data_IF_809467341288
#
_entry.id   IF_809467341288
#
_cell.length_a   1.000
_cell.length_b   1.000
_cell.length_c   1.000
_cell.angle_alpha   90.00
_cell.angle_beta   90.00
_cell.angle_gamma   90.00
#
_symmetry.space_group_name_H-M   'P 1'
#
loop_
_entity.id
_entity.type
_entity.pdbx_description
1 polymer ?
#
# COMPACT_ATOMS: atom_id res chain seq x y z
N UNK A 1 -14.55 5.15 -10.37
CA UNK A 1 -13.41 3.88 -11.45
C UNK A 1 -13.93 2.84 -11.07
N UNK A 2 -13.02 1.88 -10.03
CA UNK A 2 -13.47 0.58 -9.83
C UNK A 2 -14.69 -0.19 -9.55
N UNK A 3 -16.06 0.51 -9.20
CA UNK A 3 -17.26 0.01 -9.22
C UNK A 3 -17.37 -0.35 -10.92
N UNK A 4 -16.96 0.74 -11.82
CA UNK A 4 -17.96 0.47 -12.90
C UNK A 4 -16.70 -0.98 -14.01
N UNK A 5 -15.65 -0.76 -13.43
CA UNK A 5 -14.57 -1.76 -13.92
C UNK A 5 -14.77 -3.09 -13.76
N UNK A 6 -15.05 -3.17 -12.39
CA UNK A 6 -15.33 -4.75 -12.21
C UNK A 6 -16.84 -5.15 -12.35
N UNK A 7 -17.67 -4.34 -12.45
CA UNK A 7 -19.08 -4.35 -12.68
C UNK A 7 -19.11 -4.95 -14.34
N UNK A 8 -18.48 -4.48 -15.52
CA UNK A 8 -18.03 -4.91 -16.71
C UNK A 8 -17.44 -6.16 -16.61
N UNK A 9 -16.70 -6.66 -16.17
CA UNK A 9 -15.39 -7.26 -15.77
C UNK A 9 -15.78 -8.74 -15.16
N UNK A 10 -16.33 -8.18 -13.90
CA UNK A 10 -17.08 -9.81 -12.97
C UNK A 10 -18.11 -9.60 -12.39
N UNK A 11 -19.13 -8.51 -12.79
CA UNK A 11 -20.25 -8.01 -12.84
C UNK A 11 -20.63 -7.74 -10.91
N UNK A 12 -19.70 -8.12 -9.75
CA UNK A 12 -19.62 -7.73 -8.91
C UNK A 12 -18.30 -7.55 -8.35
N UNK A 13 -17.84 -6.93 -7.06
CA UNK A 13 -16.85 -6.57 -6.11
C UNK A 13 -16.92 -7.76 -5.28
N UNK A 14 -16.00 -8.54 -4.93
CA UNK A 14 -15.43 -9.08 -3.65
C UNK A 14 -15.78 -8.93 -2.45
N UNK A 15 -16.19 -9.38 -1.18
CA UNK A 15 -15.78 -8.47 0.09
C UNK A 15 -14.37 -8.70 0.46
N UNK A 16 -14.05 -7.20 1.41
CA UNK A 16 -13.12 -6.82 1.93
C UNK A 16 -12.52 -7.64 3.03
N UNK A 17 -11.98 -8.22 2.57
CA UNK A 17 -11.40 -9.81 3.61
C UNK A 17 -11.10 -8.77 5.16
N UNK A 18 -11.25 -10.07 6.20
CA UNK A 18 -12.00 -9.32 7.39
C UNK A 18 -10.67 -9.03 8.01
N UNK A 19 -9.59 -8.99 8.35
CA UNK A 19 -8.43 -7.92 8.41
C UNK A 19 -8.31 -6.43 8.05
N UNK A 20 -8.61 -6.25 6.91
CA UNK A 20 -8.15 -4.87 6.10
C UNK A 20 -9.57 -4.33 6.17
N UNK A 21 -11.11 -5.10 6.45
CA UNK A 21 -11.86 -4.74 6.74
C UNK A 21 -12.19 -3.53 8.25
N UNK A 22 -11.72 -4.30 9.19
CA UNK A 22 -11.34 -4.31 10.80
C UNK A 22 -10.17 -3.26 11.00
N UNK A 23 -9.28 -3.01 9.85
CA UNK A 23 -8.46 -2.15 10.30
C UNK A 23 -8.83 -0.35 9.47
N UNK A 24 -9.72 -0.74 8.11
CA UNK A 24 -10.23 0.36 8.08
C UNK A 24 -11.32 1.08 8.90
N UNK A 25 -12.15 0.36 9.26
CA UNK A 25 -13.31 0.50 10.46
C UNK A 25 -12.52 1.67 11.76
N UNK A 26 -11.53 0.52 12.23
CA UNK A 26 -10.76 1.33 12.82
C UNK A 26 -10.35 2.80 12.62
N UNK A 27 -9.68 2.96 11.60
CA UNK A 27 -8.96 3.96 11.02
C UNK A 27 -9.82 5.03 10.76
N UNK A 28 -11.41 5.17 10.54
CA UNK A 28 -12.35 5.91 9.99
C UNK A 28 -12.71 5.99 11.17
N UNK A 29 -13.41 5.32 12.28
CA UNK A 29 -14.08 5.04 13.51
C UNK A 29 -13.17 6.30 14.62
N UNK A 30 -11.96 6.15 14.68
CA UNK A 30 -11.45 6.75 15.17
C UNK A 30 -11.32 8.15 15.43
N UNK A 31 -11.59 8.16 17.06
CA UNK A 31 -11.35 9.93 17.69
C UNK A 31 -9.94 10.65 17.38
N UNK A 32 -8.84 9.80 17.07
CA UNK A 32 -7.27 10.25 16.96
C UNK A 32 -7.03 10.70 15.81
N UNK A 33 -6.26 11.80 15.32
CA UNK A 33 -5.91 13.11 14.36
C UNK A 33 -4.62 11.95 13.44
N UNK A 34 -3.93 11.75 14.53
CA UNK A 34 -2.86 10.86 13.81
C UNK A 34 -2.86 9.56 13.53
N UNK A 35 -3.78 9.41 13.93
CA UNK A 35 -4.01 6.99 13.59
C UNK A 35 -4.96 7.67 12.43
N UNK A 36 -5.94 8.76 11.96
CA UNK A 36 -6.28 8.67 10.90
C UNK A 36 -5.28 9.68 9.55
N UNK A 37 -4.47 9.78 10.11
CA UNK A 37 -3.28 10.63 9.01
C UNK A 37 -2.21 9.63 8.25
N UNK A 38 -1.53 9.00 9.80
CA UNK A 38 -0.26 8.18 9.78
C UNK A 38 -1.29 6.77 9.43
N UNK A 39 -2.42 6.35 9.43
CA UNK A 39 -2.74 5.25 9.46
C UNK A 39 -3.74 4.82 7.67
N UNK A 40 -4.08 5.73 7.68
CA UNK A 40 -4.73 6.16 6.29
C UNK A 40 -4.07 6.88 5.12
N UNK A 41 -3.18 7.72 5.43
CA UNK A 41 -2.44 8.69 4.56
C UNK A 41 -1.19 8.04 4.28
N UNK A 42 -0.66 7.57 5.20
CA UNK A 42 0.99 6.57 4.95
C UNK A 42 0.85 4.83 4.78
N UNK A 43 0.22 4.52 5.97
CA UNK A 43 0.13 2.90 5.91
C UNK A 43 -1.00 2.68 4.74
N UNK A 44 -2.22 2.64 4.59
CA UNK A 44 -2.90 2.22 3.52
C UNK A 44 -2.29 2.68 2.33
N UNK A 45 -2.75 4.22 2.24
CA UNK A 45 -1.98 4.54 0.79
C UNK A 45 -0.90 4.54 0.44
N UNK A 46 -0.02 4.38 1.09
CA UNK A 46 1.37 3.72 0.70
C UNK A 46 1.52 2.36 0.14
N UNK A 47 0.51 1.50 0.49
CA UNK A 47 0.47 0.06 0.51
C UNK A 47 -0.44 -0.10 -0.79
N UNK A 48 -1.57 0.76 -1.33
CA UNK A 48 -1.96 1.20 -2.41
C UNK A 48 -1.28 1.13 -3.64
N UNK A 49 -0.09 2.50 -3.50
CA UNK A 49 0.81 2.57 -4.63
C UNK A 49 1.51 1.94 -4.76
N UNK A 50 1.81 0.54 -4.37
CA UNK A 50 2.94 -0.72 -4.26
C UNK A 50 1.68 -1.37 -5.23
N UNK A 51 0.26 -2.11 -4.91
CA UNK A 51 -0.41 -2.40 -5.08
C UNK A 51 -0.55 -1.94 -6.88
N UNK A 52 -0.96 -0.63 -6.77
CA UNK A 52 -1.31 -0.37 -8.11
C UNK A 52 -0.23 0.47 -9.09
N UNK A 53 0.98 0.28 -9.14
CA UNK A 53 2.22 0.29 -9.45
C UNK A 53 2.41 -1.13 -10.08
N UNK A 54 2.00 -2.80 -9.01
CA UNK A 54 2.26 -3.47 -10.02
C UNK A 54 1.29 -3.91 -11.05
N UNK A 55 0.18 -3.72 -10.53
CA UNK A 55 -0.80 -4.21 -11.88
C UNK A 55 -0.61 -2.81 -12.87
N UNK A 56 -0.06 -1.27 -12.91
CA UNK A 56 0.42 -0.95 -13.87
C UNK A 56 1.24 -1.56 -14.91
N UNK A 57 2.26 -1.82 -13.90
CA UNK A 57 3.38 -2.90 -15.03
C UNK A 57 2.91 -4.25 -15.51
N UNK A 58 1.96 -5.08 -14.29
CA UNK A 58 1.79 -6.52 -14.88
C UNK A 58 0.74 -7.10 -15.23
N UNK A 59 -0.36 -5.75 -15.36
CA UNK A 59 -1.72 -6.22 -15.60
C UNK A 59 -1.95 -6.55 -17.30
N UNK A 60 -2.69 -7.21 -17.80
CA UNK A 60 -3.01 -7.60 -19.47
C UNK A 60 -4.19 -6.41 -19.31
N UNK A 61 -5.31 -6.08 -18.35
CA UNK A 61 -6.18 -5.68 -19.23
C UNK A 61 -5.73 -3.75 -19.30
N UNK A 62 -5.94 -3.41 -20.40
CA UNK A 62 -5.61 -1.90 -20.76
C UNK A 62 -6.56 -0.68 -20.22
N UNK A 63 -7.53 -1.53 -19.43
CA UNK A 63 -8.60 0.06 -19.09
C UNK A 63 -8.10 -0.50 -17.34
N UNK A 64 -7.31 -2.04 -17.05
CA UNK A 64 -7.17 -1.40 -15.33
C UNK A 64 -5.77 -0.66 -15.82
N UNK A 65 -4.26 -1.00 -16.30
CA UNK A 65 -3.75 0.00 -16.06
C UNK A 65 -3.60 1.38 -16.31
N UNK A 66 -4.98 1.66 -16.99
CA UNK A 66 -4.95 2.92 -17.28
C UNK A 66 -5.70 3.68 -15.94
N UNK A 67 -6.79 2.77 -15.24
CA UNK A 67 -7.44 3.11 -13.70
C UNK A 67 -6.65 2.97 -13.06
N UNK A 68 -5.53 2.06 -12.98
CA UNK A 68 -4.55 2.57 -11.68
C UNK A 68 -3.50 3.61 -12.06
N UNK A 69 -2.92 3.83 -13.36
CA UNK A 69 -2.45 5.45 -13.70
C UNK A 69 -3.08 6.54 -12.81
N UNK A 70 -4.51 6.43 -13.42
CA UNK A 70 -5.53 7.85 -12.85
C UNK A 70 -5.71 7.85 -11.41
N UNK A 71 -5.88 6.73 -10.81
CA UNK A 71 -6.07 6.55 -9.37
C UNK A 71 -4.72 6.92 -8.37
N UNK A 72 -3.56 6.32 -8.93
CA UNK A 72 -2.29 6.71 -8.59
C UNK A 72 -1.86 7.76 -8.18
N UNK A 73 -2.63 9.10 -9.33
CA UNK A 73 -2.64 10.52 -9.21
C UNK A 73 -3.18 10.88 -7.92
N UNK A 74 -3.57 10.63 -7.70
CA UNK A 74 -4.90 10.89 -6.41
C UNK A 74 -4.20 10.22 -5.43
N UNK A 75 -3.70 9.38 -5.22
CA UNK A 75 -3.37 8.41 -4.05
C UNK A 75 -1.84 9.42 -3.48
N UNK A 76 -1.12 9.66 -4.46
CA UNK A 76 0.51 10.04 -4.61
C UNK A 76 -0.05 11.96 -3.94
N UNK A 77 -1.12 12.80 -4.13
CA UNK A 77 -1.27 13.95 -3.47
C UNK A 77 -1.71 13.19 -1.98
N UNK A 78 -2.61 12.39 -1.40
CA UNK A 78 -3.07 11.95 -0.28
C UNK A 78 -1.29 11.30 0.28
N UNK A 79 -1.10 10.58 0.23
CA UNK A 79 0.08 10.16 0.47
C UNK A 79 1.16 11.09 0.81
N UNK A 80 1.75 12.09 -0.27
CA UNK A 80 2.08 13.62 -0.01
C UNK A 80 1.87 13.94 1.32
N UNK A 81 0.21 14.38 1.52
CA UNK A 81 -0.24 15.28 2.56
C UNK A 81 0.53 14.63 3.79
N UNK A 82 0.41 13.07 3.43
CA UNK A 82 0.53 12.34 5.38
C UNK A 82 1.43 12.72 5.49
N UNK A 83 2.95 12.22 4.71
CA UNK A 83 4.42 12.63 4.80
C UNK A 83 4.29 13.89 5.15
N UNK A 84 4.14 15.19 4.56
CA UNK A 84 3.88 16.70 5.12
C UNK A 84 3.31 16.70 6.49
N UNK A 85 2.43 16.30 6.78
CA UNK A 85 1.86 16.14 8.37
C UNK A 85 2.65 15.58 8.94
N UNK A 86 3.42 14.18 9.12
CA UNK A 86 4.00 13.84 9.70
C UNK A 86 5.47 14.05 9.86
N UNK A 87 6.10 14.87 9.20
CA UNK A 87 7.23 15.30 8.79
C UNK A 87 6.93 17.06 10.04
N UNK A 88 5.85 18.07 9.63
CA UNK A 88 5.64 18.78 10.73
C UNK A 88 5.22 18.85 12.24
N UNK A 89 4.64 17.34 12.28
CA UNK A 89 3.58 17.10 13.23
C UNK A 89 4.39 16.76 14.72
N UNK A 90 4.87 15.42 14.04
CA UNK A 90 5.87 14.10 14.72
C UNK A 90 6.66 14.83 15.67
N UNK A 91 7.77 15.48 14.94
CA UNK A 91 8.67 16.29 15.72
C UNK A 91 8.10 17.04 16.49
N UNK A 92 7.17 17.53 17.19
CA UNK A 92 6.97 18.69 17.96
C UNK A 92 5.23 17.77 18.90
N UNK A 93 5.28 16.59 18.88
CA UNK A 93 4.26 15.39 20.43
C UNK A 93 4.94 15.10 21.07
N UNK A 94 4.52 14.80 22.42
CA UNK A 94 5.31 14.31 23.11
C UNK A 94 5.57 13.14 22.82
N UNK A 95 6.85 12.55 23.75
CA UNK A 95 7.59 11.04 23.83
C UNK A 95 6.19 9.79 23.41
N UNK A 96 5.13 10.20 24.69
CA UNK A 96 4.38 9.14 24.73
C UNK A 96 3.35 9.17 23.45
N UNK A 97 2.96 10.11 22.56
CA UNK A 97 2.10 10.35 21.91
C UNK A 97 3.19 9.63 20.77
N UNK A 98 4.42 9.91 20.01
CA UNK A 98 5.28 9.39 19.05
C UNK A 98 5.66 7.47 19.55
N UNK A 99 5.32 7.29 20.90
CA UNK A 99 5.70 5.77 21.25
C UNK A 99 4.76 5.14 20.79
N UNK A 100 3.75 5.56 21.07
CA UNK A 100 1.85 5.14 20.26
C UNK A 100 1.98 4.94 18.81
N UNK A 101 2.58 5.72 18.02
CA UNK A 101 2.49 5.94 16.81
C UNK A 101 3.16 4.90 16.22
N UNK A 102 4.58 5.02 16.87
CA UNK A 102 5.65 3.84 16.46
C UNK A 102 4.78 2.56 17.02
N UNK A 103 4.60 1.85 18.03
CA UNK A 103 4.30 0.30 18.00
C UNK A 103 2.98 0.40 17.78
N UNK A 104 1.82 1.51 17.14
CA UNK A 104 0.85 1.09 16.32
C UNK A 104 1.26 0.88 14.97
N UNK A 105 2.20 1.46 14.38
CA UNK A 105 2.90 1.32 13.23
C UNK A 105 3.49 0.20 12.76
N UNK A 106 4.12 -0.33 13.89
CA UNK A 106 4.68 -1.92 13.83
C UNK A 106 3.78 -2.86 14.20
N UNK A 107 2.51 -2.85 15.00
CA UNK A 107 1.52 -4.14 15.09
C UNK A 107 1.01 -4.46 13.60
N UNK A 108 0.19 -2.80 12.91
CA UNK A 108 -0.34 -2.62 11.88
C UNK A 108 0.49 -3.61 10.77
N UNK A 109 1.68 -3.12 10.40
CA UNK A 109 2.71 -3.49 9.45
C UNK A 109 2.93 -4.97 9.93
N UNK A 110 3.10 -5.99 11.11
CA UNK A 110 3.31 -7.23 11.47
C UNK A 110 1.55 -7.83 10.94
N UNK A 111 1.14 -7.59 11.37
CA UNK A 111 -0.56 -7.60 11.46
C UNK A 111 -0.60 -7.90 9.82
N UNK A 112 -0.47 -6.77 9.17
CA UNK A 112 -0.86 -7.26 7.44
C UNK A 112 0.45 -7.98 6.37
N UNK A 113 1.81 -8.16 7.08
CA UNK A 113 2.06 -9.20 7.03
C UNK A 113 1.66 -10.70 6.97
N UNK A 114 1.28 -10.97 8.01
CA UNK A 114 0.23 -12.42 8.23
C UNK A 114 -1.04 -12.64 7.65
N UNK A 115 -1.49 -11.34 7.41
CA UNK A 115 -3.02 -11.71 6.93
C UNK A 115 -3.49 -11.02 5.51
N UNK A 116 -1.92 -10.79 5.10
CA UNK A 116 -2.39 -9.86 3.70
C UNK A 116 -3.27 -10.99 2.52
N UNK A 117 -2.42 -12.08 2.72
CA UNK A 117 -1.91 -12.56 1.85
C UNK A 117 -3.12 -14.30 2.20
N UNK A 118 -3.53 -14.16 3.84
CA UNK A 118 -4.04 -15.37 4.30
C UNK A 118 -5.07 -16.15 3.53
N UNK A 119 -4.75 -17.47 3.14
CA UNK A 119 -5.57 -18.14 2.08
C UNK A 119 -6.82 -18.43 2.80
N UNK A 120 -7.01 -18.36 4.22
CA UNK A 120 -8.37 -18.53 5.20
C UNK A 120 -9.40 -18.04 4.55
N UNK A 121 -9.26 -16.28 4.11
CA UNK A 121 -9.77 -15.27 4.00
C UNK A 121 -10.58 -15.49 2.27
N UNK A 122 -9.79 -16.11 2.10
CA UNK A 122 -10.25 -16.41 0.40
C UNK A 122 -10.81 -18.22 -0.35
N UNK A 123 -11.21 -18.74 1.21
CA UNK A 123 -11.43 -20.00 0.91
C UNK A 123 -12.60 -20.20 -0.44
N UNK A 124 -13.71 -19.00 -0.34
CA UNK A 124 -14.72 -19.54 -1.98
C UNK A 124 -13.78 -19.35 -3.21
N UNK A 125 -12.65 -18.81 -3.16
CA UNK A 125 -12.21 -18.27 -4.30
C UNK A 125 -11.61 -19.61 -4.82
N UNK A 126 -10.65 -20.34 -3.53
CA UNK A 126 -10.07 -22.04 -4.05
C UNK A 126 -11.19 -22.75 -3.83
N UNK A 127 -12.08 -22.77 -3.68
CA UNK A 127 -13.41 -23.36 -4.17
C UNK A 127 -13.06 -23.95 -5.08
N UNK A 128 -13.78 -22.53 -5.82
CA UNK A 128 -15.04 -22.23 -7.08
C UNK A 128 -13.27 -22.70 -8.05
N UNK A 129 -12.19 -23.47 -8.05
CA UNK A 129 -11.36 -23.99 -8.81
C UNK A 129 -10.81 -25.22 -7.91
N UNK A 130 -11.93 -25.78 -7.21
CA UNK A 130 -11.49 -27.25 -6.53
C UNK A 130 -10.45 -27.57 -5.63
N UNK A 131 -9.79 -26.13 -4.74
CA UNK A 131 -8.91 -26.60 -4.01
C UNK A 131 -9.40 -26.31 -2.75
N UNK A 132 -8.69 -27.00 -1.55
CA UNK A 132 -8.87 -27.10 -0.11
C UNK A 132 -7.93 -25.83 0.09
N UNK A 133 -8.86 -25.31 0.51
CA UNK A 133 -8.09 -23.96 1.74
C UNK A 133 -6.59 -23.90 2.57
N UNK A 134 -7.24 -25.52 3.27
CA UNK A 134 -6.15 -25.48 4.13
C UNK A 134 -4.42 -26.25 3.52
N UNK A 135 -5.00 -26.87 2.18
CA UNK A 135 -3.94 -27.56 1.57
C UNK A 135 -2.89 -25.96 0.96
N UNK A 136 -4.13 -25.49 0.52
CA UNK A 136 -3.28 -23.69 -0.11
C UNK A 136 -2.62 -23.17 1.52
N UNK A 137 -2.93 -23.06 2.23
CA UNK A 137 -2.43 -22.93 3.51
C UNK A 137 -0.71 -23.44 3.93
N UNK A 138 -1.01 -24.89 3.95
CA UNK A 138 0.21 -25.53 4.11
C UNK A 138 1.43 -25.45 2.99
N UNK A 139 0.58 -25.68 1.92
CA UNK A 139 1.92 -25.10 0.52
C UNK A 139 2.46 -23.55 0.84
N UNK A 140 1.61 -22.66 1.08
CA UNK A 140 2.18 -21.74 1.17
C UNK A 140 2.93 -21.11 2.40
N UNK A 141 3.06 -22.27 3.40
CA UNK A 141 3.29 -22.00 4.42
C UNK A 141 5.10 -22.79 4.14
N UNK A 142 4.89 -23.62 3.41
CA UNK A 142 6.36 -24.61 2.88
C UNK A 142 7.06 -23.31 2.07
N UNK A 143 6.50 -22.87 0.80
CA UNK A 143 6.98 -21.94 0.02
C UNK A 143 7.37 -20.53 1.00
N UNK A 144 6.84 -20.07 1.25
CA UNK A 144 6.85 -18.42 2.36
C UNK A 144 7.52 -18.50 3.24
N UNK A 145 9.06 -19.11 3.27
CA UNK A 145 9.95 -18.98 4.33
C UNK A 145 9.99 -17.83 4.78
N UNK A 146 10.97 -17.19 5.56
CA UNK A 146 11.62 -16.01 6.41
C UNK A 146 12.52 -15.75 4.89
N UNK A 147 12.99 -16.43 4.45
CA UNK A 147 14.55 -16.34 3.41
C UNK A 147 13.27 -16.39 1.94
N UNK A 148 12.73 -16.57 1.81
CA UNK A 148 11.76 -15.98 0.80
C UNK A 148 10.93 -14.85 0.77
N UNK A 149 10.63 -14.10 1.93
CA UNK A 149 9.97 -12.71 2.51
C UNK A 149 11.42 -12.01 2.31
N UNK A 150 12.30 -12.28 2.74
CA UNK A 150 13.30 -11.01 2.64
C UNK A 150 14.03 -10.86 1.30
N UNK A 151 13.71 -11.88 0.36
CA UNK A 151 14.42 -12.13 -1.13
C UNK A 151 13.08 -11.09 -1.58
N UNK A 152 11.86 -11.13 -1.22
CA UNK A 152 10.47 -10.64 -1.90
C UNK A 152 10.90 -8.94 -1.68
N UNK A 153 11.43 -8.66 -0.19
CA UNK A 153 12.03 -7.36 0.33
C UNK A 153 12.87 -6.88 -0.33
N UNK A 154 13.77 -7.29 -1.29
CA UNK A 154 14.87 -6.28 -2.00
C UNK A 154 13.84 -6.22 -3.15
N UNK A 155 13.27 -6.35 -3.85
CA UNK A 155 12.45 -5.80 -4.94
C UNK A 155 11.79 -4.16 -4.42
N UNK A 156 12.09 -3.13 -5.21
CA UNK A 156 11.58 -2.00 -5.02
C UNK A 156 10.35 -1.81 -5.01
N UNK A 157 9.89 -2.39 -5.76
CA UNK A 157 8.06 -2.48 -5.74
C UNK A 157 7.67 -3.25 -4.75
N UNK A 158 8.18 -4.20 -3.95
CA UNK A 158 7.37 -4.77 -2.75
C UNK A 158 6.59 -3.62 -1.68
N UNK A 159 5.79 -3.83 -1.62
CA UNK A 159 4.13 -3.54 -0.79
C UNK A 159 4.76 -3.08 0.45
N UNK A 160 5.55 -3.89 1.14
CA UNK A 160 5.86 -3.98 2.37
C UNK A 160 7.35 -3.84 2.57
N UNK A 161 8.39 -3.38 1.24
CA UNK A 161 9.12 -2.82 1.80
C UNK A 161 9.04 -0.98 1.60
N UNK A 162 7.67 -0.85 0.38
CA UNK A 162 6.86 0.44 0.40
C UNK A 162 6.75 0.99 2.05
N UNK A 163 6.20 0.10 2.21
CA UNK A 163 5.42 0.50 3.85
C UNK A 163 7.08 0.67 4.67
N UNK A 164 8.08 0.28 5.10
CA UNK A 164 8.76 0.54 5.67
C UNK A 164 9.78 1.62 5.27
N UNK A 165 10.23 2.03 3.89
CA UNK A 165 10.54 3.19 3.82
C UNK A 165 9.64 4.15 4.12
N UNK A 166 8.23 4.51 3.91
CA UNK A 166 7.46 4.88 4.20
C UNK A 166 7.46 5.57 5.58
N UNK A 167 7.57 4.67 6.28
CA UNK A 167 7.17 4.89 7.46
C UNK A 167 8.77 5.53 8.46
N UNK A 168 9.73 4.89 7.75
CA UNK A 168 11.68 5.21 7.65
C UNK A 168 11.10 6.68 8.26
N UNK A 169 11.00 7.19 6.64
CA UNK A 169 11.13 8.62 5.96
C UNK A 169 10.60 9.27 6.52
N UNK A 170 9.45 8.79 7.45
CA UNK A 170 8.28 10.17 8.29
C UNK A 170 9.20 9.76 9.64
N UNK A 171 10.15 9.52 10.21
CA UNK A 171 10.53 10.00 11.12
C UNK A 171 8.93 8.90 12.16
N UNK A 172 9.02 7.53 11.74
CA UNK A 172 7.76 7.00 12.87
C UNK A 172 8.91 5.40 13.23
N UNK A 173 9.55 4.84 12.25
CA UNK A 173 10.55 4.07 12.55
C UNK A 173 11.62 4.08 13.09
N UNK A 174 11.89 4.60 14.54
CA UNK A 174 13.19 4.83 15.06
C UNK A 174 13.95 4.51 15.73
N UNK A 175 14.90 4.12 16.58
CA UNK A 175 15.58 3.28 17.10
C UNK A 175 14.86 2.05 17.90
N UNK A 176 14.00 2.34 18.51
CA UNK A 176 13.34 1.72 19.37
C UNK A 176 12.57 0.70 18.56
N UNK A 177 12.12 1.12 17.14
CA UNK A 177 11.28 -0.26 16.67
C UNK A 177 12.25 -0.32 15.32
N UNK A 178 13.45 0.06 14.64
CA UNK A 178 14.35 -0.39 13.81
C UNK A 178 14.77 -1.29 14.14
N UNK A 179 15.01 -2.63 14.92
CA UNK A 179 15.16 -3.70 15.32
C UNK A 179 14.34 -4.43 14.54
N UNK A 180 12.95 -4.63 14.78
CA UNK A 180 11.76 -5.39 13.70
C UNK A 180 12.05 -5.56 12.54
N UNK A 181 12.27 -4.32 11.81
CA UNK A 181 12.16 -4.09 10.30
C UNK A 181 13.36 -4.47 10.03
N UNK A 182 14.39 -4.84 10.19
CA UNK A 182 16.38 -4.83 9.81
C UNK A 182 15.94 -6.29 9.55
N UNK A 183 15.01 -7.10 10.53
CA UNK A 183 14.64 -8.71 10.14
C UNK A 183 14.49 -8.49 8.81
N UNK A 184 14.03 -7.61 7.79
CA UNK A 184 13.44 -8.03 6.67
C UNK A 184 13.83 -7.32 5.76
N UNK A 185 14.59 -5.89 6.20
CA UNK A 185 15.23 -5.01 5.42
C UNK A 185 16.54 -4.58 5.31
N UNK A 186 17.81 -4.01 4.73
CA UNK A 186 18.62 -3.64 4.91
C UNK A 186 18.15 -1.96 5.52
N UNK A 187 18.22 -1.63 6.44
CA UNK A 187 17.60 -0.33 7.36
C UNK A 187 18.50 0.64 6.62
N UNK A 188 20.10 0.35 6.87
CA UNK A 188 21.14 1.80 6.24
C UNK A 188 20.89 2.09 4.79
N UNK A 189 20.59 0.87 4.13
CA UNK A 189 20.26 1.12 2.22
C UNK A 189 19.11 1.75 2.01
N UNK A 190 18.17 1.54 2.64
CA UNK A 190 16.46 2.39 2.49
C UNK A 190 16.61 3.41 3.19
N UNK A 191 17.26 4.10 4.25
CA UNK A 191 17.69 5.01 4.32
C UNK A 191 18.32 6.14 3.48
N UNK A 192 19.45 5.11 3.02
CA UNK A 192 20.13 6.40 1.72
C UNK A 192 19.60 6.38 0.53
N UNK A 193 18.53 5.49 0.28
CA UNK A 193 17.67 5.74 -0.94
C UNK A 193 16.99 7.18 -0.96
N UNK A 194 16.98 7.67 -2.03
CA UNK A 194 15.65 9.33 -1.90
C UNK A 194 14.77 9.01 -1.75
N UNK A 195 14.23 10.10 -1.41
CA UNK A 195 12.16 10.26 -1.07
C UNK A 195 11.45 9.98 -1.54
N UNK A 196 11.85 9.41 -3.15
CA UNK A 196 11.12 9.06 -4.04
C UNK A 196 10.16 7.42 -3.96
N UNK A 197 9.29 7.68 -4.31
CA UNK A 197 8.39 6.66 -3.80
C UNK A 197 7.65 5.47 -5.22
N UNK A 198 7.36 4.54 -4.74
CA UNK A 198 7.11 3.43 -5.97
C UNK A 198 5.43 4.50 -6.71
N UNK A 199 5.68 4.79 -7.82
CA UNK A 199 4.53 5.32 -8.44
C UNK A 199 4.43 6.40 -8.30
N UNK A 200 5.55 7.22 -7.90
CA UNK A 200 5.90 8.99 -8.28
C UNK A 200 5.59 9.32 -9.70
N UNK A 201 6.97 8.80 -10.08
CA UNK A 201 6.71 8.54 -11.83
C UNK A 201 5.52 8.40 -12.35
N UNK A 202 4.71 7.32 -12.39
CA UNK A 202 3.13 6.86 -13.01
C UNK A 202 2.28 8.06 -12.53
N UNK A 203 2.45 8.23 -11.42
CA UNK A 203 1.29 9.54 -10.86
C UNK A 203 1.61 10.89 -11.87
N UNK A 204 3.19 11.25 -11.51
CA UNK A 204 3.51 12.77 -12.32
C UNK A 204 3.34 12.30 -14.09
N UNK A 205 3.59 11.34 -14.39
CA UNK A 205 3.13 10.91 -16.10
C UNK A 205 1.35 10.95 -15.92
N UNK A 206 0.50 10.61 -15.62
CA UNK A 206 -0.80 10.81 -15.25
C UNK A 206 -0.97 12.27 -15.11
N UNK A 207 -0.34 13.23 -14.34
CA UNK A 207 -0.62 14.41 -14.13
C UNK A 207 -0.50 15.28 -15.22
N UNK A 208 0.69 14.66 -15.79
CA UNK A 208 1.03 15.82 -16.96
C UNK A 208 -0.41 15.30 -18.34
N UNK A 209 -0.36 14.09 -18.60
CA UNK A 209 -1.82 13.70 -19.36
C UNK A 209 -2.70 14.61 -18.83
N UNK A 210 -3.17 14.91 -17.13
CA UNK A 210 -4.78 15.45 -17.00
C UNK A 210 -4.35 17.24 -17.39
N UNK A 211 -3.03 17.44 -17.24
CA UNK A 211 -3.16 19.00 -17.61
C UNK A 211 -3.14 18.95 -19.09
N UNK A 212 -2.87 18.09 -20.02
CA UNK A 212 -3.31 18.15 -21.21
C UNK A 212 -4.94 18.12 -21.92
N UNK A 213 -5.40 17.36 -21.28
CA UNK A 213 -7.04 17.59 -21.41
C UNK A 213 -7.54 18.69 -20.94
N UNK A 214 -7.37 18.85 -19.63
CA UNK A 214 -7.85 20.27 -18.83
C UNK A 214 -7.20 21.59 -19.67
N UNK A 215 -6.28 21.15 -20.22
CA UNK A 215 -5.96 22.71 -21.11
C UNK A 215 -6.25 22.70 -22.47
N UNK A 216 -6.63 21.18 -23.00
CA UNK A 216 -7.85 21.27 -24.23
C UNK A 216 -9.07 21.62 -24.64
N UNK A 217 -9.82 22.13 -23.03
CA UNK A 217 -11.30 22.40 -23.10
C UNK A 217 -12.06 20.89 -22.97
N UNK A 218 -11.20 19.68 -22.58
CA UNK A 218 -11.77 18.46 -22.35
C UNK A 218 -11.49 17.53 -24.01
N UNK A 219 -11.06 18.31 -24.89
CA UNK A 219 -10.54 17.32 -26.08
C UNK A 219 -9.42 17.02 -26.18
N UNK A 220 -9.48 15.43 -26.31
CA UNK A 220 -8.44 14.45 -25.85
C UNK A 220 -8.02 13.86 -27.31
N UNK A 221 -7.58 14.47 -28.48
CA UNK A 221 -6.87 13.30 -29.28
C UNK A 221 -6.73 12.38 -29.34
N UNK A 222 -7.39 11.31 -29.65
CA UNK A 222 -7.34 10.06 -29.62
C UNK A 222 -5.58 9.74 -29.71
N UNK A 223 -4.99 8.69 -29.37
CA UNK A 223 -3.71 8.45 -29.74
C UNK A 223 -3.42 7.26 -30.59
N UNK A 224 -3.36 7.26 -31.73
CA UNK A 224 -3.44 6.32 -32.91
C UNK A 224 -2.08 5.09 -32.15
#
# INVERSE_FOLDING_TARGET
GFTQYIKHRWGKPEPVGGFLRNLLIELVGSGLVWKKIVGLQMVLEGLAMGVFASYFQYANDPVLVRLMQLTMTDEAFHHKFGKIWADKTIPHIGAEARDQIEDWAMEVYQSLLINLSDPEQKQHIYAEVGLDWQDVKNAMLEAFTDDFRRTQMQESTNIFRVLIKTLLKANIITNRTAGFYSGWVDMDELKAEGDQMVGDAIAEDGIKFLKQVNGTGGTVMAAE
#
